data_IF_006367176199
#
_entry.id   IF_006367176199
#
_cell.length_a   1.000
_cell.length_b   1.000
_cell.length_c   1.000
_cell.angle_alpha   90.00
_cell.angle_beta   90.00
_cell.angle_gamma   90.00
#
_symmetry.space_group_name_H-M   'P 1'
#
loop_
_entity.id
_entity.type
_entity.pdbx_description
1 polymer ?
#
# COMPACT_ATOMS: atom_id res chain seq x y z
N UNK A 1 -12.21 -17.79 -37.26
CA UNK A 1 -10.87 -17.82 -36.82
C UNK A 1 -10.13 -16.43 -36.62
N UNK A 2 -9.89 -15.91 -35.20
CA UNK A 2 -9.69 -15.31 -34.95
C UNK A 2 -8.99 -15.53 -33.68
N UNK A 3 -7.98 -15.52 -33.55
CA UNK A 3 -6.78 -16.06 -32.74
C UNK A 3 -5.93 -15.02 -32.94
N UNK A 4 -5.46 -13.98 -31.65
CA UNK A 4 -4.31 -13.19 -31.20
C UNK A 4 -4.41 -11.83 -31.01
N UNK A 5 -4.66 -11.82 -29.93
CA UNK A 5 -4.38 -10.57 -29.06
C UNK A 5 -4.36 -10.30 -27.26
N UNK A 6 -3.59 -11.47 -27.32
CA UNK A 6 -3.42 -11.76 -25.23
C UNK A 6 -2.24 -11.88 -24.61
N UNK A 7 -0.66 -11.73 -25.90
CA UNK A 7 0.02 -11.38 -25.49
C UNK A 7 1.43 -10.80 -25.13
N UNK A 8 0.58 -9.48 -26.12
CA UNK A 8 1.58 -8.45 -26.09
C UNK A 8 1.14 -7.65 -24.54
N UNK A 9 0.38 -7.48 -23.61
CA UNK A 9 0.37 -6.80 -22.62
C UNK A 9 1.05 -7.12 -21.00
N UNK A 10 1.61 -8.54 -21.13
CA UNK A 10 2.46 -9.25 -20.38
C UNK A 10 4.08 -9.04 -20.52
N UNK A 11 4.79 -8.93 -21.80
CA UNK A 11 5.75 -8.59 -22.19
C UNK A 11 5.79 -7.11 -22.13
N UNK A 12 5.06 -5.93 -22.45
CA UNK A 12 5.28 -4.79 -21.81
C UNK A 12 5.02 -5.01 -20.24
N UNK A 13 4.40 -5.15 -19.59
CA UNK A 13 4.71 -5.06 -17.85
C UNK A 13 5.98 -5.54 -17.53
N UNK A 14 6.79 -6.79 -17.83
CA UNK A 14 7.71 -7.54 -18.03
C UNK A 14 8.99 -6.54 -18.36
N UNK A 15 8.92 -5.68 -19.53
CA UNK A 15 10.13 -4.61 -20.21
C UNK A 15 10.10 -3.66 -19.15
N UNK A 16 8.77 -3.32 -18.64
CA UNK A 16 8.72 -1.85 -17.77
C UNK A 16 9.18 -1.98 -16.06
N UNK A 17 8.76 -3.16 -15.77
CA UNK A 17 9.93 -3.79 -14.43
C UNK A 17 11.13 -3.73 -14.17
N UNK A 18 12.06 -4.38 -15.57
CA UNK A 18 13.08 -4.73 -15.10
C UNK A 18 14.46 -3.65 -15.06
N UNK A 19 13.98 -2.44 -15.42
CA UNK A 19 15.24 -1.48 -15.24
C UNK A 19 14.99 -1.29 -13.04
N UNK A 20 13.70 -0.95 -12.60
CA UNK A 20 13.36 -1.19 -11.57
C UNK A 20 14.14 -2.29 -10.35
N UNK A 21 13.97 -3.35 -11.32
CA UNK A 21 14.68 -4.71 -10.26
C UNK A 21 16.33 -4.67 -10.10
N UNK A 22 16.87 -3.66 -11.28
CA UNK A 22 18.44 -3.76 -11.37
C UNK A 22 19.17 -2.44 -10.38
N UNK A 23 17.97 -1.65 -10.19
CA UNK A 23 18.63 -0.38 -9.59
C UNK A 23 18.05 -0.60 -7.69
N UNK A 24 16.64 -1.46 -7.78
CA UNK A 24 16.48 -2.09 -6.22
C UNK A 24 17.84 -3.03 -5.63
N UNK A 25 18.50 -3.88 -6.75
CA UNK A 25 19.29 -4.79 -6.43
C UNK A 25 20.47 -4.04 -6.17
N UNK A 26 20.74 -2.87 -6.97
CA UNK A 26 22.27 -2.02 -6.42
C UNK A 26 22.46 -1.13 -5.39
N UNK A 27 20.80 -0.53 -4.86
CA UNK A 27 20.80 0.04 -3.61
C UNK A 27 20.92 -0.45 -2.23
N UNK A 28 20.77 -1.89 -2.42
CA UNK A 28 20.78 -3.03 -1.32
C UNK A 28 22.24 -2.86 -0.81
N UNK A 29 23.21 -2.50 -1.58
CA UNK A 29 24.91 -2.80 -1.24
C UNK A 29 25.36 -1.51 -0.36
N UNK A 30 24.50 -0.88 0.17
CA UNK A 30 25.55 0.23 0.78
C UNK A 30 25.73 -0.78 2.58
N UNK A 31 26.50 -1.05 2.97
CA UNK A 31 26.60 -1.38 4.45
C UNK A 31 27.07 -0.52 5.21
N UNK A 32 26.02 0.19 6.01
CA UNK A 32 25.98 1.14 6.83
C UNK A 32 26.24 0.31 8.39
N UNK A 33 27.51 0.48 9.13
CA UNK A 33 27.78 0.18 10.16
C UNK A 33 27.37 1.69 10.99
N UNK A 34 26.38 1.05 11.26
CA UNK A 34 25.65 2.65 12.21
C UNK A 34 25.30 2.00 13.41
N UNK A 35 25.56 1.52 14.66
CA UNK A 35 25.51 1.44 15.93
C UNK A 35 24.08 2.47 16.27
N UNK A 36 22.79 2.18 16.03
CA UNK A 36 22.04 3.07 16.45
C UNK A 36 21.13 2.50 17.20
N UNK A 37 19.70 2.99 17.68
CA UNK A 37 18.44 2.27 18.51
C UNK A 37 17.91 0.96 17.51
N UNK A 38 18.01 -0.16 18.29
CA UNK A 38 17.37 -1.21 17.40
C UNK A 38 16.15 -1.09 17.30
N UNK A 39 15.01 -0.01 16.60
CA UNK A 39 13.88 -0.49 16.04
C UNK A 39 13.14 -2.05 15.98
N UNK A 40 12.70 -2.24 16.88
CA UNK A 40 11.26 -2.99 16.49
C UNK A 40 10.30 -2.86 15.85
N UNK A 41 9.41 -4.26 15.75
CA UNK A 41 8.35 -3.92 15.27
C UNK A 41 7.37 -5.37 15.29
N UNK A 42 6.61 -5.21 16.11
CA UNK A 42 5.69 -6.27 16.33
C UNK A 42 4.57 -6.00 15.97
N UNK A 43 3.65 -7.56 15.59
CA UNK A 43 2.35 -7.69 15.16
C UNK A 43 1.67 -7.73 16.18
N UNK A 44 0.14 -8.18 16.15
CA UNK A 44 -0.66 -8.01 17.02
C UNK A 44 -0.76 -9.38 17.73
N UNK A 45 -0.10 -10.34 17.45
CA UNK A 45 0.11 -11.50 18.15
C UNK A 45 1.48 -11.50 19.15
N UNK A 46 2.22 -10.55 19.34
CA UNK A 46 3.35 -10.24 19.60
C UNK A 46 4.89 -11.28 18.91
N UNK A 47 4.62 -11.24 17.41
CA UNK A 47 5.63 -11.69 16.73
C UNK A 47 6.40 -10.59 16.24
N UNK A 48 8.02 -10.61 16.88
CA UNK A 48 9.06 -9.39 16.36
C UNK A 48 8.97 -9.96 15.14
N UNK A 49 9.27 -8.99 14.18
CA UNK A 49 10.33 -9.06 12.82
C UNK A 49 11.40 -8.99 12.92
N UNK A 50 12.25 -10.23 11.97
CA UNK A 50 13.39 -10.58 11.95
C UNK A 50 14.21 -9.86 10.72
N UNK A 51 15.22 -10.08 10.17
CA UNK A 51 15.87 -10.08 9.17
C UNK A 51 15.00 -10.61 8.20
N UNK A 52 14.34 -11.96 8.09
CA UNK A 52 13.46 -12.58 7.30
C UNK A 52 12.42 -11.84 7.05
N UNK A 53 11.68 -10.95 7.74
CA UNK A 53 10.56 -10.38 7.29
C UNK A 53 11.01 -9.25 6.36
N UNK A 54 12.21 -8.03 7.16
CA UNK A 54 13.02 -7.62 5.87
C UNK A 54 13.83 -7.66 4.61
N UNK A 55 14.42 -8.42 4.75
CA UNK A 55 14.70 -9.06 3.67
C UNK A 55 13.69 -9.30 2.37
N UNK A 56 12.55 -10.01 3.33
CA UNK A 56 11.57 -10.58 2.05
C UNK A 56 10.54 -9.33 1.81
N UNK A 57 10.30 -8.35 2.43
CA UNK A 57 9.72 -7.18 2.04
C UNK A 57 10.98 -6.06 1.01
N UNK A 58 12.20 -6.28 1.77
CA UNK A 58 12.83 -5.38 0.71
C UNK A 58 13.13 -3.94 1.36
N UNK A 59 13.01 -4.18 2.70
CA UNK A 59 12.73 -2.38 3.63
C UNK A 59 14.02 -2.67 4.75
N UNK A 60 14.63 -1.68 4.25
CA UNK A 60 16.44 -1.97 5.53
C UNK A 60 15.89 -1.08 6.86
N UNK A 61 16.89 -1.50 7.92
CA UNK A 61 16.63 -1.02 8.95
C UNK A 61 16.19 0.70 9.12
N UNK A 62 17.27 1.18 8.42
CA UNK A 62 17.09 2.35 7.51
C UNK A 62 15.91 3.03 7.20
N UNK A 63 15.00 2.31 6.55
CA UNK A 63 13.57 2.85 6.48
C UNK A 63 12.92 2.46 7.45
N UNK A 64 12.83 1.23 7.98
CA UNK A 64 11.85 1.08 9.68
C UNK A 64 12.26 2.02 10.74
N UNK A 65 13.73 2.69 10.69
CA UNK A 65 13.78 3.93 11.44
C UNK A 65 12.99 5.46 11.26
N UNK A 66 13.29 5.89 9.35
CA UNK A 66 12.01 6.78 9.01
C UNK A 66 10.89 6.74 9.13
N UNK A 67 10.69 5.52 9.02
CA UNK A 67 8.76 4.91 9.48
C UNK A 67 8.80 5.61 11.03
N UNK A 68 9.71 4.76 11.71
CA UNK A 68 9.42 5.04 13.09
C UNK A 68 9.53 6.27 13.54
N UNK A 69 10.10 7.04 12.92
CA UNK A 69 10.65 8.62 13.27
C UNK A 69 9.78 9.96 12.81
N UNK A 70 8.70 9.06 11.74
CA UNK A 70 7.78 9.76 11.07
C UNK A 70 8.44 10.29 9.62
N UNK A 71 9.70 10.14 9.20
CA UNK A 71 10.02 11.00 7.91
C UNK A 71 9.77 10.53 6.70
N UNK A 72 9.62 9.26 6.93
CA UNK A 72 9.26 8.61 5.46
C UNK A 72 8.35 7.68 5.50
N UNK A 73 7.65 7.21 5.32
CA UNK A 73 6.44 5.60 4.84
C UNK A 73 7.65 4.14 4.43
N UNK A 74 7.00 3.65 4.68
CA UNK A 74 8.04 2.51 4.25
C UNK A 74 7.86 2.28 2.43
N UNK A 75 8.90 2.58 1.83
CA UNK A 75 8.79 2.12 0.09
C UNK A 75 9.08 3.61 -0.50
N UNK A 76 9.45 4.47 0.31
CA UNK A 76 9.69 6.20 -0.19
C UNK A 76 10.73 6.29 0.94
N UNK A 77 11.25 7.22 0.42
CA UNK A 77 12.67 8.22 0.68
C UNK A 77 12.09 9.16 1.70
N UNK A 78 13.12 10.26 2.90
CA UNK A 78 12.25 11.63 3.31
C UNK A 78 12.53 12.60 2.74
N UNK A 79 13.29 12.66 1.38
CA UNK A 79 13.16 13.63 0.54
C UNK A 79 12.23 13.58 -0.67
N UNK A 80 11.71 12.48 -1.05
CA UNK A 80 10.52 12.61 -1.81
C UNK A 80 9.20 12.11 -0.97
N UNK A 81 9.21 11.90 0.31
CA UNK A 81 7.84 12.50 1.67
C UNK A 81 8.00 13.92 1.77
N UNK A 82 8.77 14.92 1.60
CA UNK A 82 8.73 15.77 1.73
C UNK A 82 8.29 16.58 0.80
N UNK A 83 8.99 16.46 -0.29
CA UNK A 83 7.96 16.91 -1.81
C UNK A 83 7.03 16.72 -1.92
N UNK A 84 6.31 15.40 -1.56
CA UNK A 84 5.12 14.89 -1.47
C UNK A 84 4.39 15.45 -0.59
N UNK A 85 4.37 15.77 0.63
CA UNK A 85 4.03 16.55 1.69
C UNK A 85 3.72 17.99 1.15
N UNK A 86 4.53 18.56 0.74
CA UNK A 86 4.76 20.00 0.12
C UNK A 86 4.03 20.34 -1.04
N UNK A 87 3.93 19.42 -2.21
CA UNK A 87 3.26 19.23 -3.53
C UNK A 87 1.42 19.08 -2.76
N UNK A 88 1.01 18.32 -1.69
CA UNK A 88 -0.39 17.83 -1.08
C UNK A 88 -0.91 19.09 -0.51
N UNK A 89 0.22 19.76 0.67
CA UNK A 89 -0.54 21.06 1.02
C UNK A 89 -1.17 22.44 0.29
N UNK A 90 -0.08 22.13 -1.00
CA UNK A 90 -0.21 22.97 -1.91
C UNK A 90 -1.37 22.97 -2.95
N UNK A 91 -1.68 21.48 -3.26
CA UNK A 91 -3.22 21.59 -3.81
C UNK A 91 -4.27 21.06 -3.10
N UNK A 92 -4.25 20.97 -1.68
CA UNK A 92 -5.23 21.95 -1.03
C UNK A 92 -5.60 23.37 -1.06
N UNK A 93 -4.88 23.92 -0.47
CA UNK A 93 -4.73 25.20 -0.36
C UNK A 93 -5.28 25.73 -1.84
N UNK A 94 -4.57 25.73 -3.02
CA UNK A 94 -4.98 25.95 -4.59
C UNK A 94 -6.37 25.42 -4.86
N UNK A 95 -7.26 24.73 -4.22
CA UNK A 95 -8.61 23.76 -4.03
C UNK A 95 -9.30 24.65 -2.98
N UNK A 96 -9.13 25.67 -2.19
CA UNK A 96 -9.38 26.16 -0.86
C UNK A 96 -10.02 25.17 -0.23
N UNK A 97 -9.27 24.26 0.18
CA UNK A 97 -10.00 22.87 1.24
C UNK A 97 -8.56 23.67 2.77
N UNK A 98 -9.50 24.10 3.49
CA UNK A 98 -8.40 24.67 4.68
C UNK A 98 -8.51 23.79 6.34
N UNK A 99 -9.92 22.82 6.07
CA UNK A 99 -9.72 21.67 7.09
C UNK A 99 -10.09 20.46 7.07
N UNK A 100 -8.69 20.19 5.97
CA UNK A 100 -8.07 18.97 5.86
C UNK A 100 -7.36 18.57 7.43
N UNK A 101 -8.33 17.39 7.99
CA UNK A 101 -7.06 16.47 8.83
C UNK A 101 -6.68 15.02 7.61
N UNK A 102 -5.63 15.32 7.65
CA UNK A 102 -4.77 13.56 6.74
C UNK A 102 -4.17 12.98 7.59
N UNK A 103 -4.12 11.76 7.21
CA UNK A 103 -3.82 10.39 7.84
C UNK A 103 -3.70 9.85 7.04
N UNK A 104 -1.94 8.36 7.35
CA UNK A 104 -1.46 7.78 6.41
C UNK A 104 -2.23 6.53 7.20
N UNK A 105 -2.41 5.59 6.92
CA UNK A 105 -2.87 4.58 7.05
C UNK A 105 -2.42 2.94 6.37
N UNK A 106 -2.61 1.65 6.67
CA UNK A 106 -1.68 0.66 6.07
C UNK A 106 -0.56 -0.10 6.86
N UNK A 107 -0.32 -1.19 5.84
CA UNK A 107 1.36 -1.42 5.91
C UNK A 107 2.50 -0.10 5.75
N UNK A 108 2.56 0.44 4.76
CA UNK A 108 3.75 1.80 4.61
C UNK A 108 4.08 2.59 6.10
N UNK A 109 2.33 2.67 6.72
CA UNK A 109 2.63 3.53 7.92
C UNK A 109 3.32 2.56 9.29
N UNK A 110 3.04 1.61 9.22
CA UNK A 110 2.85 0.57 10.39
C UNK A 110 4.00 -0.59 10.12
N UNK A 111 4.24 -1.09 8.99
CA UNK A 111 4.91 -2.42 8.81
C UNK A 111 3.88 -3.15 8.68
N UNK A 112 3.33 -4.25 9.77
CA UNK A 112 2.20 -4.79 9.75
C UNK A 112 0.84 -4.21 9.23
N UNK A 113 0.07 -5.37 8.73
CA UNK A 113 -1.25 -5.00 8.92
C UNK A 113 -2.14 -4.92 10.02
N UNK A 114 -2.78 -3.70 9.98
CA UNK A 114 -3.95 -3.81 11.14
C UNK A 114 -4.93 -4.40 11.09
N UNK A 115 -5.34 -4.76 9.64
CA UNK A 115 -6.69 -6.05 9.42
C UNK A 115 -6.14 -7.07 9.63
N UNK A 116 -6.86 -7.99 10.87
CA UNK A 116 -6.62 -9.46 10.97
C UNK A 116 -7.07 -10.13 9.87
N UNK A 117 -8.08 -9.67 9.04
CA UNK A 117 -8.25 -10.81 7.71
C UNK A 117 -7.46 -10.60 6.88
N UNK A 118 -6.43 -9.69 6.99
CA UNK A 118 -5.42 -10.49 6.38
C UNK A 118 -4.10 -10.60 6.93
N UNK A 119 -4.09 -12.16 7.25
CA UNK A 119 -3.48 -12.96 7.65
C UNK A 119 -2.11 -13.93 6.84
N UNK A 120 -1.30 -13.73 7.29
CA UNK A 120 -0.22 -14.04 6.79
C UNK A 120 -0.47 -16.25 6.84
N UNK A 121 -0.48 -16.56 5.75
CA UNK A 121 -0.03 -18.37 5.61
C UNK A 121 0.69 -18.25 6.90
N UNK A 122 0.33 -19.43 7.32
CA UNK A 122 1.04 -20.28 8.49
C UNK A 122 1.93 -21.32 8.05
N UNK A 123 0.86 -22.13 7.41
CA UNK A 123 1.60 -23.51 6.46
C UNK A 123 1.21 -23.27 4.77
N UNK A 124 2.20 -24.54 4.16
CA UNK A 124 1.95 -24.64 2.48
C UNK A 124 0.67 -24.52 2.01
N UNK A 125 -0.23 -25.35 2.72
CA UNK A 125 -1.52 -25.84 2.28
C UNK A 125 -2.21 -24.41 2.74
N UNK A 126 -2.07 -23.36 3.78
CA UNK A 126 -2.67 -22.42 3.91
C UNK A 126 -3.12 -21.08 2.60
N UNK A 127 -1.37 -21.21 2.06
CA UNK A 127 -0.85 -20.44 1.26
C UNK A 127 -1.27 -21.16 -0.34
N UNK A 128 -1.26 -22.36 -0.90
CA UNK A 128 -2.43 -22.91 -1.91
C UNK A 128 -3.00 -22.55 -1.61
N UNK A 129 -3.81 -22.46 -0.69
CA UNK A 129 -5.66 -22.06 -0.58
C UNK A 129 -5.57 -20.72 -1.09
N UNK A 130 -5.23 -19.94 -0.27
CA UNK A 130 -4.90 -18.63 -0.25
C UNK A 130 -4.74 -17.72 -1.87
N UNK A 131 -3.44 -18.52 -2.36
CA UNK A 131 -3.24 -18.25 -3.61
C UNK A 131 -4.33 -18.97 -4.80
N UNK A 132 -4.76 -19.91 -4.81
CA UNK A 132 -5.84 -20.39 -5.57
C UNK A 132 -6.94 -19.58 -5.72
N UNK A 133 -7.42 -18.85 -4.49
CA UNK A 133 -8.56 -18.28 -4.42
C UNK A 133 -7.43 -16.82 -5.08
N UNK A 134 -6.61 -15.94 -4.54
CA UNK A 134 -6.11 -15.04 -5.20
C UNK A 134 -6.37 -15.21 -7.11
N UNK A 135 -6.07 -16.18 -7.74
CA UNK A 135 -5.73 -16.65 -8.75
C UNK A 135 -7.02 -17.39 -9.18
N UNK A 136 -8.28 -17.10 -8.93
CA UNK A 136 -9.06 -18.04 -8.88
C UNK A 136 -9.94 -17.41 -10.77
N UNK A 137 -9.65 -16.03 -11.15
CA UNK A 137 -9.57 -15.82 -12.47
C UNK A 137 -9.16 -16.30 -12.90
N UNK A 138 -8.11 -17.00 -12.83
CA UNK A 138 -6.83 -17.13 -14.06
C UNK A 138 -7.16 -18.89 -14.75
N UNK A 139 -7.15 -18.85 -16.09
CA UNK A 139 -7.53 -20.60 -16.59
C UNK A 139 -6.64 -21.26 -15.82
N UNK A 140 -7.57 -22.61 -15.58
CA UNK A 140 -6.62 -23.63 -14.84
C UNK A 140 -5.34 -24.50 -15.65
N UNK A 141 -5.09 -23.80 -16.57
CA UNK A 141 -4.04 -24.22 -17.66
C UNK A 141 -2.44 -23.40 -16.94
N UNK A 142 -2.97 -22.10 -16.38
CA UNK A 142 -2.12 -21.17 -15.94
C UNK A 142 -2.19 -21.25 -14.18
N UNK A 143 -2.81 -21.33 -13.77
CA UNK A 143 -3.45 -21.09 -12.58
C UNK A 143 -2.59 -22.08 -11.25
N UNK A 144 -2.19 -23.55 -11.67
CA UNK A 144 -1.38 -24.20 -11.30
C UNK A 144 -0.05 -23.79 -11.24
N UNK A 145 0.49 -23.79 -12.08
CA UNK A 145 1.94 -23.06 -12.04
C UNK A 145 2.15 -22.26 -11.07
N UNK A 146 1.12 -21.26 -11.44
CA UNK A 146 1.11 -19.89 -10.31
C UNK A 146 1.42 -19.82 -9.03
N UNK A 147 0.51 -21.11 -8.41
CA UNK A 147 0.23 -21.48 -7.30
C UNK A 147 1.90 -22.04 -6.52
N UNK A 148 2.14 -23.16 -7.78
CA UNK A 148 3.62 -23.57 -6.99
C UNK A 148 4.71 -22.04 -7.04
N UNK A 149 4.59 -21.20 -8.20
CA UNK A 149 5.90 -20.19 -7.82
C UNK A 149 5.94 -19.44 -6.52
N UNK A 150 4.52 -19.02 -6.40
CA UNK A 150 4.05 -19.04 -4.88
C UNK A 150 4.61 -19.56 -3.44
N UNK A 151 4.47 -20.78 -3.46
CA UNK A 151 4.72 -21.92 -2.83
C UNK A 151 6.35 -21.96 -2.66
N UNK A 152 7.17 -21.89 -4.10
CA UNK A 152 8.42 -21.64 -3.88
C UNK A 152 8.67 -20.54 -3.37
N UNK A 153 8.15 -19.44 -3.80
CA UNK A 153 8.81 -18.24 -2.96
C UNK A 153 9.14 -18.03 -1.75
N UNK A 154 7.44 -18.71 -1.01
CA UNK A 154 7.46 -18.65 0.32
C UNK A 154 8.68 -19.83 1.32
N UNK A 155 8.91 -21.15 0.48
CA UNK A 155 9.77 -21.66 0.55
C UNK A 155 11.27 -21.03 0.68
N UNK A 156 11.83 -20.46 -0.50
CA UNK A 156 12.97 -19.94 -0.58
C UNK A 156 13.28 -18.66 0.39
N UNK A 157 11.92 -17.69 0.89
CA UNK A 157 12.25 -17.36 1.84
C UNK A 157 12.01 -17.04 3.63
N UNK A 158 12.21 -18.93 3.74
CA UNK A 158 12.68 -19.76 4.63
C UNK A 158 10.76 -19.69 5.80
N UNK A 159 9.95 -19.35 5.09
CA UNK A 159 9.07 -19.40 5.69
C UNK A 159 7.95 -20.81 5.91
N UNK A 160 8.84 -21.63 4.68
CA UNK A 160 8.08 -23.50 4.96
C UNK A 160 8.45 -23.72 6.26
N UNK A 161 9.78 -23.42 7.22
CA UNK A 161 9.61 -24.03 8.74
C UNK A 161 8.66 -24.18 9.68
N UNK A 162 8.35 -24.89 9.96
CA UNK A 162 8.03 -24.87 11.39
C UNK A 162 7.92 -23.61 12.86
N UNK A 163 9.44 -23.03 12.07
CA UNK A 163 9.71 -21.68 13.03
C UNK A 163 8.33 -20.65 13.02
N UNK A 164 8.69 -19.43 14.03
CA UNK A 164 7.53 -18.53 13.97
C UNK A 164 7.24 -17.85 13.03
N UNK A 165 6.14 -17.46 12.81
CA UNK A 165 5.68 -16.42 11.27
C UNK A 165 5.06 -15.38 12.28
N UNK A 166 5.18 -14.52 11.24
CA UNK A 166 3.77 -13.57 11.33
C UNK A 166 2.70 -13.92 11.52
N UNK A 167 1.46 -13.43 12.61
CA UNK A 167 0.44 -13.64 11.84
C UNK A 167 -0.41 -12.98 11.03
N UNK A 168 -0.32 -11.69 10.87
CA UNK A 168 -0.99 -11.08 9.63
C UNK A 168 0.17 -10.81 8.80
N UNK A 169 -0.18 -10.24 7.39
CA UNK A 169 0.45 -9.39 6.73
C UNK A 169 1.42 -8.53 6.90
N UNK A 170 2.92 -8.59 6.66
CA UNK A 170 3.68 -7.22 6.93
C UNK A 170 3.61 -6.73 5.23
N UNK A 171 4.45 -5.72 4.98
CA UNK A 171 4.80 -4.55 4.10
C UNK A 171 4.75 -5.48 2.91
N UNK A 172 4.35 -5.34 1.61
CA UNK A 172 4.58 -6.30 0.35
C UNK A 172 4.48 -7.55 0.53
N UNK A 173 4.20 -8.37 1.81
CA UNK A 173 4.47 -9.88 2.00
C UNK A 173 3.20 -10.06 1.03
N UNK A 174 1.96 -9.74 0.70
CA UNK A 174 0.97 -9.97 0.06
C UNK A 174 1.07 -10.19 -1.47
N UNK A 175 1.83 -9.22 -2.20
CA UNK A 175 2.44 -8.80 -3.39
C UNK A 175 3.22 -9.44 -3.80
N UNK A 176 4.52 -9.96 -2.87
CA UNK A 176 5.57 -11.18 -3.04
C UNK A 176 5.08 -12.30 -3.44
N UNK A 177 3.99 -12.47 -2.06
CA UNK A 177 3.63 -14.16 -2.33
C UNK A 177 2.51 -13.91 -3.33
N UNK A 178 2.44 -12.79 -4.19
CA UNK A 178 1.36 -13.48 -5.45
C UNK A 178 -0.03 -13.17 -5.13
N UNK A 179 -0.47 -13.16 -3.45
CA UNK A 179 -1.73 -13.27 -3.30
C UNK A 179 -2.41 -11.72 -3.31
N UNK A 180 -1.71 -10.75 -3.53
CA UNK A 180 -2.13 -9.56 -3.96
C UNK A 180 -1.39 -9.21 -5.61
N UNK A 181 -2.96 -8.77 -6.47
CA UNK A 181 -1.81 -7.75 -7.61
C UNK A 181 -1.04 -6.29 -7.82
N UNK A 182 -1.38 -6.00 -6.60
CA UNK A 182 -0.82 -4.71 -6.18
C UNK A 182 0.45 -5.21 -4.95
N UNK A 183 1.60 -4.20 -4.83
CA UNK A 183 2.21 -3.88 -3.65
C UNK A 183 1.58 -3.19 -2.55
N UNK A 184 2.10 -3.06 -1.28
CA UNK A 184 1.22 -2.28 -0.23
C UNK A 184 1.04 -0.73 -0.66
N UNK A 185 -0.71 -0.22 -0.83
CA UNK A 185 -0.53 1.31 -0.86
C UNK A 185 -0.46 2.29 0.10
N UNK A 186 -0.23 3.33 -0.81
CA UNK A 186 -0.30 4.51 0.57
C UNK A 186 -1.44 5.19 0.35
N UNK A 187 -2.12 5.33 1.41
CA UNK A 187 -3.72 5.24 1.87
C UNK A 187 -3.94 5.91 3.13
N UNK A 188 -4.62 6.96 2.50
CA UNK A 188 -4.48 8.48 2.95
C UNK A 188 -6.10 8.55 3.52
N UNK A 189 -6.21 8.98 4.36
CA UNK A 189 -7.72 9.36 4.98
C UNK A 189 -7.45 10.33 5.14
N UNK A 190 -8.37 11.26 4.26
CA UNK A 190 -9.26 12.63 4.72
C UNK A 190 -10.51 13.00 5.04
N UNK A 191 -9.89 13.66 6.67
CA UNK A 191 -11.37 14.31 6.78
C UNK A 191 -11.58 15.90 6.72
N UNK A 192 -12.44 16.36 6.31
CA UNK A 192 -12.83 17.97 5.14
C UNK A 192 -14.36 17.78 5.23
N UNK A 193 -14.89 18.84 5.93
CA UNK A 193 -16.31 18.70 5.60
C UNK A 193 -16.37 20.03 4.54
N UNK A 194 -15.12 20.93 4.13
CA UNK A 194 -15.16 21.66 2.41
C UNK A 194 -15.25 20.47 1.35
N UNK A 195 -14.76 19.73 1.97
CA UNK A 195 -14.48 18.42 0.57
C UNK A 195 -15.51 17.47 0.45
N UNK A 196 -16.24 17.22 1.77
CA UNK A 196 -17.32 16.36 1.86
C UNK A 196 -18.75 17.21 1.45
N UNK A 197 -19.09 18.35 1.26
CA UNK A 197 -19.67 19.23 0.85
C UNK A 197 -19.84 18.91 -0.73
N UNK A 198 -18.57 19.30 -0.83
CA UNK A 198 -18.46 19.06 -2.73
C UNK A 198 -18.94 18.11 -3.09
N UNK A 199 -18.53 16.59 -2.99
CA UNK A 199 -19.04 15.32 -3.17
C UNK A 199 -20.67 15.51 -3.17
N UNK A 200 -20.99 15.61 -1.65
CA UNK A 200 -22.63 16.00 -1.68
C UNK A 200 -23.10 16.79 -3.13
N UNK A 201 -22.84 18.06 -3.28
CA UNK A 201 -23.13 18.82 -4.01
C UNK A 201 -23.23 18.54 -5.43
N UNK A 202 -21.71 17.55 -6.32
CA UNK A 202 -21.72 16.78 -6.86
C UNK A 202 -22.82 15.86 -7.15
N UNK A 203 -22.71 15.04 -5.98
CA UNK A 203 -23.44 13.88 -6.40
C UNK A 203 -24.79 14.45 -6.72
N UNK A 204 -25.97 15.42 -5.93
CA UNK A 204 -26.49 16.21 -6.26
C UNK A 204 -26.93 16.23 -7.62
N UNK A 205 -26.39 17.02 -8.36
CA UNK A 205 -25.96 17.44 -9.67
C UNK A 205 -25.89 15.89 -10.49
N UNK A 206 -25.07 14.88 -10.07
CA UNK A 206 -25.46 13.35 -10.98
C UNK A 206 -25.35 12.07 -10.29
N UNK A 207 -27.07 12.64 -9.84
CA UNK A 207 -27.69 11.52 -8.83
C UNK A 207 -27.76 10.20 -9.26
N UNK A 208 -27.04 9.54 -10.53
CA UNK A 208 -26.74 8.45 -10.98
C UNK A 208 -25.30 7.62 -10.77
N UNK A 209 -24.76 8.30 -10.41
CA UNK A 209 -23.25 7.85 -9.51
C UNK A 209 -23.49 7.94 -8.06
N UNK A 210 -22.77 6.77 -8.04
CA UNK A 210 -22.33 6.31 -6.55
C UNK A 210 -21.76 7.06 -5.73
N UNK A 211 -22.55 7.83 -4.36
CA UNK A 211 -21.73 8.93 -3.72
C UNK A 211 -20.36 8.17 -2.78
N UNK A 212 -20.56 6.53 -2.20
CA UNK A 212 -19.91 6.38 -1.93
C UNK A 212 -19.31 4.78 -2.45
N UNK A 213 -18.51 4.63 -1.82
CA UNK A 213 -17.44 3.19 -2.05
C UNK A 213 -17.32 2.64 -0.92
N UNK A 214 -17.79 1.31 -0.74
CA UNK A 214 -17.50 0.23 0.40
C UNK A 214 -17.24 0.74 1.44
N UNK A 215 -18.52 1.33 2.58
CA UNK A 215 -18.16 1.87 3.69
C UNK A 215 -18.43 2.94 3.64
N UNK A 216 -18.47 3.98 4.41
CA UNK A 216 -18.81 5.27 4.80
C UNK A 216 -17.64 6.68 4.29
N UNK A 217 -16.84 6.01 3.58
CA UNK A 217 -16.36 7.39 2.57
C UNK A 217 -16.67 7.32 1.32
N UNK A 218 -16.59 8.71 0.96
CA UNK A 218 -17.25 8.92 -0.68
C UNK A 218 -15.89 8.66 -1.85
N UNK A 219 -16.94 8.10 -2.80
CA UNK A 219 -16.36 7.55 -3.99
C UNK A 219 -15.29 8.22 -4.61
N UNK A 220 -13.76 7.84 -4.46
CA UNK A 220 -12.82 8.53 -5.04
C UNK A 220 -12.48 8.56 -6.62
N UNK A 221 -13.01 7.35 -7.26
CA UNK A 221 -13.26 7.97 -8.93
C UNK A 221 -13.93 9.19 -9.16
N UNK A 222 -14.34 10.18 -8.18
CA UNK A 222 -15.02 11.31 -8.04
C UNK A 222 -14.28 12.49 -8.09
N UNK A 223 -13.03 12.15 -7.59
CA UNK A 223 -11.89 13.18 -6.73
C UNK A 223 -11.77 14.33 -7.91
N UNK A 224 -11.38 13.85 -9.13
CA UNK A 224 -11.23 14.79 -10.26
C UNK A 224 -12.14 15.86 -10.79
N UNK A 225 -13.29 15.53 -10.19
CA UNK A 225 -14.53 16.13 -10.33
C UNK A 225 -14.46 17.25 -9.32
N UNK A 226 -14.33 16.70 -8.27
CA UNK A 226 -14.36 18.14 -6.66
C UNK A 226 -13.55 18.39 -6.54
N UNK A 227 -12.46 17.72 -6.38
CA UNK A 227 -10.41 18.39 -6.02
C UNK A 227 -9.70 17.88 -6.66
N UNK A 228 -10.00 18.73 -8.23
CA UNK A 228 -8.52 17.94 -9.18
C UNK A 228 -7.73 18.16 -9.12
N UNK A 229 -7.16 18.92 -8.39
CA UNK A 229 -5.78 19.40 -7.77
C UNK A 229 -4.87 18.34 -6.81
N UNK A 230 -6.10 17.81 -6.04
CA UNK A 230 -6.06 16.78 -5.39
C UNK A 230 -5.53 14.72 -6.32
N UNK A 231 -6.57 15.21 -7.23
CA UNK A 231 -6.60 13.76 -7.94
C UNK A 231 -5.13 13.60 -8.94
N UNK A 232 -4.54 14.72 -9.43
CA UNK A 232 -3.45 15.26 -10.11
C UNK A 232 -2.07 15.24 -9.25
N UNK A 233 -2.44 15.14 -8.04
CA UNK A 233 -1.07 15.17 -7.02
C UNK A 233 -1.30 13.68 -6.43
N UNK A 234 -2.16 12.71 -6.24
CA UNK A 234 -2.48 11.55 -6.78
C UNK A 234 -1.87 10.55 -7.49
N UNK A 235 -1.68 11.28 -9.01
CA UNK A 235 -1.72 10.45 -9.83
C UNK A 235 0.24 10.81 -9.97
N UNK A 236 0.64 11.79 -10.02
CA UNK A 236 2.14 12.14 -9.97
C UNK A 236 2.64 11.48 -8.74
N UNK A 237 2.09 10.86 -7.68
CA UNK A 237 2.87 10.17 -6.75
C UNK A 237 3.00 8.96 -6.99
N UNK A 238 1.57 8.47 -7.33
CA UNK A 238 1.46 7.14 -7.67
C UNK A 238 2.65 6.79 -8.44
N UNK A 239 2.93 7.26 -9.71
CA UNK A 239 3.89 7.39 -11.21
C UNK A 239 5.41 7.29 -10.18
N UNK A 240 5.51 8.20 -9.57
CA UNK A 240 6.47 8.32 -9.09
C UNK A 240 7.18 7.04 -7.81
N UNK A 241 6.32 6.79 -6.98
CA UNK A 241 6.12 5.91 -6.12
C UNK A 241 6.10 3.98 -6.70
N UNK A 242 5.44 4.18 -8.01
CA UNK A 242 5.30 2.96 -8.67
C UNK A 242 4.34 2.01 -8.05
N UNK A 243 3.59 2.67 -6.93
CA UNK A 243 2.37 2.22 -6.35
C UNK A 243 1.27 3.15 -5.84
N UNK A 244 0.17 2.39 -5.90
CA UNK A 244 -1.30 2.73 -5.53
C UNK A 244 -1.25 3.80 -4.38
N UNK A 245 -2.14 5.23 -5.17
CA UNK A 245 -1.61 6.22 -3.79
C UNK A 245 -3.65 6.14 -3.81
N UNK A 246 -3.92 6.59 -2.68
CA UNK A 246 -5.37 6.89 -2.31
C UNK A 246 -5.84 7.63 -1.42
N UNK A 247 -7.12 8.72 -1.74
CA UNK A 247 -7.52 9.16 -0.83
C UNK A 247 -9.05 8.84 -0.57
N UNK A 248 -9.16 7.89 0.59
CA UNK A 248 -10.14 7.48 1.51
C UNK A 248 -10.66 9.30 2.29
N UNK A 249 -11.85 9.54 1.59
CA UNK A 249 -12.44 10.89 1.91
C UNK A 249 -13.60 10.96 2.71
N UNK A 250 -13.92 11.43 4.28
CA UNK A 250 -14.57 11.80 4.91
C UNK A 250 -14.81 12.77 5.34
N UNK A 251 -16.16 12.96 5.59
CA UNK A 251 -16.72 14.81 6.78
C UNK A 251 -15.92 14.23 8.28
N UNK A 252 -15.89 15.34 8.78
CA UNK A 252 -15.21 15.35 9.84
C UNK A 252 -16.17 14.62 11.20
N UNK A 253 -17.41 14.06 11.32
CA UNK A 253 -17.81 13.16 12.27
C UNK A 253 -17.19 11.84 12.06
N UNK A 254 -16.40 12.02 11.45
CA UNK A 254 -15.56 10.44 11.41
C UNK A 254 -14.46 10.45 11.61
N UNK A 255 -13.51 12.16 11.81
CA UNK A 255 -12.40 12.27 12.56
C UNK A 255 -11.89 11.58 13.91
N UNK A 256 -12.88 11.50 14.62
CA UNK A 256 -12.91 10.94 16.03
C UNK A 256 -13.00 8.92 15.62
N UNK A 257 -13.55 8.49 14.81
CA UNK A 257 -13.78 7.00 14.69
C UNK A 257 -12.61 6.77 13.27
N UNK A 258 -11.60 7.34 12.83
CA UNK A 258 -10.59 7.19 12.00
C UNK A 258 -9.58 7.37 12.46
N UNK A 259 -9.27 8.35 13.79
CA UNK A 259 -7.76 8.60 14.52
C UNK A 259 -7.55 7.52 15.32
N UNK A 260 -6.67 6.69 16.22
CA UNK A 260 -5.99 5.83 16.74
C UNK A 260 -4.71 6.56 17.22
N UNK A 261 -4.58 6.59 18.49
CA UNK A 261 -3.05 6.46 18.51
C UNK A 261 -1.99 5.71 18.05
N UNK A 262 -0.69 6.90 17.68
CA UNK A 262 -0.03 6.04 16.81
C UNK A 262 -0.21 5.82 15.26
N UNK A 263 -1.13 6.81 14.72
CA UNK A 263 -1.42 6.83 13.04
C UNK A 263 -0.54 8.11 12.87
N UNK A 264 -0.25 7.70 11.82
CA UNK A 264 0.49 8.98 11.31
C UNK A 264 -0.02 10.02 10.45
N UNK A 265 -0.11 10.89 11.42
CA UNK A 265 -0.67 12.47 11.18
C UNK A 265 0.14 12.84 9.72
N UNK A 266 -0.41 13.64 8.83
CA UNK A 266 0.43 14.15 7.60
C UNK A 266 -0.21 14.99 7.59
N UNK A 267 -1.22 16.06 7.90
CA UNK A 267 -1.96 17.22 7.99
C UNK A 267 -2.65 17.63 8.96
N UNK A 268 -3.04 18.40 9.56
CA UNK A 268 -3.53 18.90 10.51
C UNK A 268 -3.91 20.56 10.51
#
# INVERSE_FOLDING_TARGET
>A
MAGGKLVDAESGILAKALPYLREAAQDVRRPDALRGREFTVVDSSGYVATDREFAFSGISRKQLEDMKELRAPLGTWPEQWRAAVTELRQALKDEGITDADMRLKGTSAKFYSGDPAKRFPQTEDELRSMAAEAHRLISGSHRLPRIEDVVAAYRQAGFATDGPKPAVAFFDSRYKLGLSKWPSDYDFQLCSDTLAERFEAYWRANRTLGLYTKGDWYNPYLLDRVAPGLDRWVGRWEKTWGRWVSIATYGRPYLGRTTRPGDWVVIQ
#
